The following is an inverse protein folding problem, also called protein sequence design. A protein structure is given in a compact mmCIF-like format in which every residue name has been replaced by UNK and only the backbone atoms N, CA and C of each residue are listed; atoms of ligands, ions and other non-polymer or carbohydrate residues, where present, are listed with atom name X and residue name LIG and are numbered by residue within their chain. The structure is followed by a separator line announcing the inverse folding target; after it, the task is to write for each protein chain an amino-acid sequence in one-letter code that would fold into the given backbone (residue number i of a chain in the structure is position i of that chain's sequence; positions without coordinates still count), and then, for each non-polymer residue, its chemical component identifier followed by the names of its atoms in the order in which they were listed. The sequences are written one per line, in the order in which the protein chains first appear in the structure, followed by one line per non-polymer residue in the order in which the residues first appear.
data_IF_899869538526
#
_entry.id   IF_899869538526
#
_cell.length_a   1.000
_cell.length_b   1.000
_cell.length_c   1.000
_cell.angle_alpha   90.00
_cell.angle_beta   90.00
_cell.angle_gamma   90.00
#
_symmetry.space_group_name_H-M   'P 1'
#
loop_
_entity.id
_entity.type
_entity.pdbx_description
1 polymer ?
#
# COMPACT_ATOMS: atom_id res chain seq x y z
N UNK A 1 5.71 6.60 -12.84
CA UNK A 1 5.01 6.41 -11.21
C UNK A 1 5.12 7.86 -10.79
N UNK A 2 3.90 8.38 -10.40
CA UNK A 2 3.26 9.81 -9.80
C UNK A 2 2.64 9.69 -8.93
N UNK A 3 2.84 10.59 -7.86
CA UNK A 3 1.67 10.50 -6.69
C UNK A 3 0.66 10.73 -7.16
N UNK A 4 -0.50 10.11 -6.47
CA UNK A 4 -1.72 10.36 -6.19
C UNK A 4 -2.18 12.09 -5.89
N UNK A 5 -3.51 12.59 -6.44
CA UNK A 5 -3.54 13.95 -6.02
C UNK A 5 -4.17 13.32 -4.49
N UNK A 6 -4.20 14.69 -3.72
CA UNK A 6 -4.49 15.21 -2.03
C UNK A 6 -5.92 14.19 -1.81
N UNK A 7 -6.95 14.76 -3.19
CA UNK A 7 -8.15 14.23 -2.99
C UNK A 7 -8.57 13.01 -2.88
N UNK A 8 -7.67 12.27 -4.19
CA UNK A 8 -7.58 10.84 -4.13
C UNK A 8 -6.91 9.82 -2.79
N UNK A 9 -5.99 10.56 -2.44
CA UNK A 9 -5.19 10.50 -1.11
C UNK A 9 -6.39 10.50 0.22
N UNK A 10 -7.10 11.49 0.47
CA UNK A 10 -7.98 11.83 1.48
C UNK A 10 -9.28 10.69 0.92
N UNK A 11 -9.72 10.49 -0.19
CA UNK A 11 -10.83 9.36 -0.60
C UNK A 11 -10.41 7.89 -0.24
N UNK A 12 -8.90 7.43 -0.53
CA UNK A 12 -8.61 6.31 0.17
C UNK A 12 -8.71 5.95 1.50
N UNK A 13 -8.11 7.30 2.28
CA UNK A 13 -8.34 7.50 3.72
C UNK A 13 -9.40 7.20 4.69
N UNK A 14 -10.48 7.76 3.93
CA UNK A 14 -12.01 7.68 4.63
C UNK A 14 -12.30 6.28 5.01
N UNK A 15 -12.06 5.56 3.69
CA UNK A 15 -12.27 4.18 3.79
C UNK A 15 -11.59 2.77 4.63
N UNK A 16 -10.41 3.41 4.73
CA UNK A 16 -9.50 2.46 6.10
C UNK A 16 -10.22 1.95 7.34
N UNK A 17 -10.06 1.17 8.16
CA UNK A 17 -10.59 0.76 9.60
C UNK A 17 -9.78 2.18 10.36
N UNK A 18 -10.12 2.27 11.36
CA UNK A 18 -9.65 3.46 12.60
C UNK A 18 -8.33 2.86 12.99
N UNK A 19 -8.78 1.62 13.25
CA UNK A 19 -7.56 0.81 13.85
C UNK A 19 -5.74 1.66 12.99
N UNK A 20 -6.67 0.86 11.92
CA UNK A 20 -5.29 1.51 10.52
C UNK A 20 -5.08 2.70 10.22
N UNK A 21 -5.33 3.49 10.35
CA UNK A 21 -5.23 4.88 10.87
C UNK A 21 -4.28 5.35 11.67
N UNK A 22 -4.64 5.21 12.86
CA UNK A 22 -4.20 5.09 13.87
C UNK A 22 -2.51 4.81 13.93
N UNK A 23 -2.21 3.15 13.23
CA UNK A 23 -1.71 2.70 12.83
C UNK A 23 -0.75 3.49 12.12
N UNK A 24 -0.77 4.10 11.33
CA UNK A 24 -0.19 5.11 10.50
C UNK A 24 0.29 6.17 10.73
N UNK A 25 -0.37 6.73 11.83
CA UNK A 25 0.05 7.81 12.43
C UNK A 25 1.22 7.55 13.38
N UNK A 26 1.11 5.96 14.23
CA UNK A 26 2.29 5.70 15.14
C UNK A 26 3.22 5.34 14.09
N UNK A 27 3.60 4.55 12.84
CA UNK A 27 4.52 4.21 12.99
C UNK A 27 5.33 5.02 11.62
N UNK A 28 6.86 5.00 12.10
CA UNK A 28 7.80 5.79 11.21
C UNK A 28 8.12 4.61 10.27
N UNK A 29 7.50 4.74 9.12
CA UNK A 29 8.13 3.25 8.40
C UNK A 29 9.57 3.21 8.02
N UNK A 30 9.76 1.69 7.84
CA UNK A 30 10.61 1.25 8.09
C UNK A 30 12.14 1.82 8.71
N UNK A 31 11.47 2.90 9.79
CA UNK A 31 13.11 3.17 10.48
C UNK A 31 13.32 2.15 11.54
N UNK A 32 14.36 2.21 11.99
CA UNK A 32 14.20 1.07 13.33
C UNK A 32 14.00 1.56 14.27
N UNK A 33 13.34 0.55 15.23
CA UNK A 33 12.56 0.58 17.05
C UNK A 33 13.57 -0.48 17.67
N UNK A 34 13.56 0.35 19.02
CA UNK A 34 13.99 -0.54 20.11
C UNK A 34 13.67 -1.77 19.99
N UNK A 35 12.04 -2.25 20.36
CA UNK A 35 11.23 -3.27 20.80
C UNK A 35 9.85 -3.10 19.97
N UNK A 36 9.39 -4.56 20.20
CA UNK A 36 7.68 -4.51 19.95
C UNK A 36 6.91 -3.63 20.82
N UNK A 37 7.30 -3.44 22.28
CA UNK A 37 6.96 -2.67 23.64
C UNK A 37 7.13 -0.80 22.97
N UNK A 38 7.63 -0.74 22.68
CA UNK A 38 8.10 0.46 21.90
C UNK A 38 6.87 0.83 20.73
N UNK A 39 6.91 0.01 20.28
CA UNK A 39 5.73 -0.22 18.88
C UNK A 39 4.70 0.35 19.49
N UNK A 40 4.29 -0.68 20.09
CA UNK A 40 2.76 -0.26 20.84
C UNK A 40 2.50 0.75 22.24
N UNK A 41 3.51 1.58 22.33
CA UNK A 41 3.37 2.34 23.13
C UNK A 41 3.23 3.77 22.11
N UNK A 42 4.17 3.84 21.15
CA UNK A 42 3.51 4.51 20.08
C UNK A 42 2.49 4.63 19.74
N UNK A 43 1.56 3.75 19.50
CA UNK A 43 0.44 3.08 19.20
C UNK A 43 -0.58 4.08 20.02
N UNK A 44 -0.02 3.53 21.38
CA UNK A 44 -1.34 3.65 22.60
C UNK A 44 -1.19 5.62 22.54
N UNK A 45 0.27 6.16 22.55
CA UNK A 45 0.12 7.84 22.19
C UNK A 45 -0.72 8.43 21.49
N UNK A 46 -0.78 7.83 19.90
CA UNK A 46 -1.69 8.50 19.03
C UNK A 46 -3.12 7.89 19.27
N UNK A 47 -3.33 7.01 20.03
CA UNK A 47 -4.81 6.39 20.11
C UNK A 47 -5.40 7.74 20.79
N UNK A 48 -4.22 7.81 21.82
CA UNK A 48 -4.84 8.34 22.90
C UNK A 48 -5.18 10.40 22.43
N UNK A 49 -3.99 10.60 21.05
CA UNK A 49 -4.29 12.05 20.59
C UNK A 49 -5.29 12.30 19.53
N UNK A 50 -6.24 11.29 19.10
CA UNK A 50 -6.92 11.12 18.73
C UNK A 50 -8.46 10.89 18.92
N UNK A 51 -8.39 10.35 20.46
CA UNK A 51 -9.41 9.71 21.14
C UNK A 51 -11.06 10.30 20.56
N UNK A 52 -10.73 11.68 20.81
CA UNK A 52 -11.74 12.78 21.02
C UNK A 52 -12.40 13.16 19.45
N UNK A 53 -11.36 12.80 18.42
CA UNK A 53 -12.16 12.74 17.11
C UNK A 53 -12.83 12.07 16.47
N UNK A 54 -13.66 12.02 15.71
CA UNK A 54 -14.66 11.26 15.23
C UNK A 54 -14.13 10.89 13.89
N UNK A 55 -13.15 11.60 13.33
CA UNK A 55 -12.51 11.24 12.57
C UNK A 55 -10.92 11.56 12.33
N UNK A 56 -9.70 10.57 11.97
CA UNK A 56 -8.54 10.85 12.19
C UNK A 56 -8.07 11.05 10.76
N UNK A 57 -7.15 12.17 11.20
CA UNK A 57 -6.77 12.94 10.05
C UNK A 57 -5.64 12.28 8.99
N UNK A 58 -5.32 12.65 7.89
CA UNK A 58 -4.26 12.13 7.21
C UNK A 58 -3.22 12.47 7.55
N UNK A 59 -2.37 11.67 7.72
CA UNK A 59 -0.55 12.56 8.11
C UNK A 59 0.00 12.89 6.84
N UNK A 60 0.97 13.77 7.00
CA UNK A 60 1.24 14.66 5.98
C UNK A 60 2.25 13.77 5.33
N UNK A 61 2.87 12.97 5.66
CA UNK A 61 3.84 12.18 4.86
C UNK A 61 2.99 10.70 4.46
N UNK A 62 1.85 10.36 4.19
CA UNK A 62 0.92 9.31 4.02
C UNK A 62 0.32 9.82 2.47
N UNK A 63 0.14 8.53 1.96
CA UNK A 63 -0.24 8.67 0.30
C UNK A 63 -0.22 7.42 -0.56
N UNK A 64 -0.26 7.59 -1.72
CA UNK A 64 -0.09 6.72 -2.77
C UNK A 64 0.53 7.07 -3.65
N UNK A 65 0.53 6.12 -4.82
CA UNK A 65 1.64 6.21 -6.42
C UNK A 65 0.73 5.48 -7.08
N UNK A 66 0.59 5.81 -8.15
CA UNK A 66 -0.16 5.83 -9.31
C UNK A 66 1.22 4.89 -10.45
N UNK A 67 0.85 3.72 -10.82
CA UNK A 67 2.21 2.78 -11.32
C UNK A 67 1.01 2.69 -12.75
N UNK A 68 1.94 3.12 -13.85
CA UNK A 68 1.32 2.41 -15.14
C UNK A 68 2.67 1.39 -15.58
N UNK A 69 2.15 0.17 -15.37
CA UNK A 69 2.93 -0.80 -16.17
C UNK A 69 3.00 -0.55 -17.89
N UNK A 70 4.13 -0.73 -18.48
CA UNK A 70 4.02 -0.73 -20.11
C UNK A 70 4.47 -2.31 -20.14
N UNK A 71 4.51 -3.24 -19.34
CA UNK A 71 4.54 -4.63 -19.90
C UNK A 71 3.60 -5.17 -18.30
N UNK A 72 2.74 -6.07 -18.62
CA UNK A 72 2.11 -7.00 -17.86
C UNK A 72 2.39 -8.63 -18.60
N UNK A 73 2.42 -9.50 -17.68
CA UNK A 73 2.77 -10.77 -17.48
C UNK A 73 1.87 -11.44 -16.86
N UNK A 74 1.12 -12.57 -17.48
CA UNK A 74 -0.01 -13.29 -17.06
C UNK A 74 1.11 -14.60 -17.22
N UNK A 75 1.36 -15.15 -15.66
CA UNK A 75 2.30 -16.60 -15.74
C UNK A 75 1.18 -17.62 -15.12
N UNK A 76 1.01 -19.27 -15.82
CA UNK A 76 0.16 -20.26 -15.19
C UNK A 76 1.48 -21.09 -14.95
N UNK A 77 1.64 -21.52 -13.88
CA UNK A 77 2.15 -23.04 -13.78
C UNK A 77 1.68 -24.27 -14.59
N UNK A 78 2.30 -25.07 -15.36
CA UNK A 78 1.74 -26.29 -15.94
C UNK A 78 3.44 -27.01 -15.34
N UNK A 79 2.94 -28.67 -15.81
CA UNK A 79 3.67 -29.68 -15.57
C UNK A 79 5.15 -29.59 -16.74
N UNK A 80 5.99 -30.67 -16.73
CA UNK A 80 7.12 -30.28 -17.34
C UNK A 80 7.63 -28.82 -17.46
N UNK A 81 7.87 -28.01 -16.42
CA UNK A 81 8.27 -26.36 -16.84
C UNK A 81 7.52 -26.13 -18.17
N UNK A 82 6.20 -26.56 -18.84
CA UNK A 82 5.88 -25.83 -19.87
C UNK A 82 4.75 -24.92 -19.22
N UNK A 83 5.25 -23.99 -18.94
CA UNK A 83 4.46 -22.61 -17.92
C UNK A 83 4.09 -22.09 -19.26
N UNK A 84 2.50 -21.17 -19.58
CA UNK A 84 1.65 -20.80 -19.98
C UNK A 84 2.22 -19.32 -19.42
N UNK A 85 2.74 -18.24 -20.65
CA UNK A 85 3.50 -16.89 -20.26
C UNK A 85 2.71 -16.00 -21.01
N UNK A 86 1.60 -15.04 -21.12
CA UNK A 86 1.08 -14.14 -21.54
C UNK A 86 1.35 -12.86 -21.25
N UNK A 87 2.03 -12.27 -22.73
CA UNK A 87 2.45 -11.33 -22.21
C UNK A 87 1.88 -10.04 -22.90
N UNK A 88 1.34 -8.42 -22.06
CA UNK A 88 0.62 -8.11 -23.13
C UNK A 88 1.41 -6.29 -22.94
N UNK A 89 1.89 -5.69 -23.90
CA UNK A 89 2.89 -4.68 -24.00
C UNK A 89 2.62 -3.87 -25.62
N UNK A 90 2.59 -2.89 -25.24
CA UNK A 90 2.22 -1.62 -26.50
C UNK A 90 1.04 -1.70 -27.19
N UNK A 91 -0.22 -2.99 -26.49
CA UNK A 91 -1.21 -2.88 -27.37
C UNK A 91 -1.56 -4.29 -27.86
N UNK A 92 -0.61 -5.08 -27.52
CA UNK A 92 -0.23 -6.19 -28.21
C UNK A 92 -0.47 -7.40 -27.06
N UNK A 93 -0.97 -8.73 -27.43
CA UNK A 93 -0.95 -9.51 -26.78
C UNK A 93 -0.49 -11.13 -27.24
N UNK A 94 0.35 -11.38 -26.47
CA UNK A 94 1.58 -12.21 -27.19
C UNK A 94 2.19 -13.54 -26.19
N UNK A 95 1.56 -14.66 -27.04
CA UNK A 95 2.52 -16.03 -25.96
C UNK A 95 3.90 -16.10 -25.74
N UNK A 96 4.44 -16.32 -24.81
CA UNK A 96 5.83 -16.39 -24.62
C UNK A 96 5.73 -17.52 -24.22
N UNK A 97 7.40 -18.34 -24.94
CA UNK A 97 8.22 -19.60 -24.29
C UNK A 97 8.42 -19.38 -23.03
N UNK A 98 8.38 -20.53 -22.05
CA UNK A 98 8.38 -21.01 -21.25
C UNK A 98 10.08 -20.73 -20.83
#
# INVERSE_FOLDING_TARGET
MTKVSAEATAAYWRNRPRGSQLGAWASHQSKPIASRAALLEQLADVTQRFADLDAVPVPPNWGGYLIEPEVVEFWQGRENRVHNRIRLAEGRVERLQP
#
